data_IF_212601384038
#
_entry.id   IF_212601384038
#
_cell.length_a   1.000
_cell.length_b   1.000
_cell.length_c   1.000
_cell.angle_alpha   90.00
_cell.angle_beta   90.00
_cell.angle_gamma   90.00
#
_symmetry.space_group_name_H-M   'P 1'
#
loop_
_entity.id
_entity.type
_entity.pdbx_description
1 polymer ?
#
# COMPACT_ATOMS: atom_id res chain seq x y z
N UNK A 1 27.40 -5.68 36.55
CA UNK A 1 27.85 -5.01 35.05
C UNK A 1 27.21 -6.08 34.20
N UNK A 2 26.02 -6.07 33.71
CA UNK A 2 25.60 -6.91 32.58
C UNK A 2 25.86 -6.37 31.48
N UNK A 3 26.24 -7.27 30.40
CA UNK A 3 26.79 -6.85 28.81
C UNK A 3 25.65 -8.02 28.15
N UNK A 4 24.74 -7.10 27.38
CA UNK A 4 24.16 -7.78 26.44
C UNK A 4 24.80 -8.07 25.12
N UNK A 5 24.68 -9.55 24.68
CA UNK A 5 25.55 -9.73 23.71
C UNK A 5 24.11 -9.59 22.68
N UNK A 6 24.67 -9.01 22.12
CA UNK A 6 23.64 -8.37 20.82
C UNK A 6 24.18 -9.87 20.20
N UNK A 7 22.75 -10.36 19.96
CA UNK A 7 22.30 -11.51 19.18
C UNK A 7 22.12 -11.28 17.43
N UNK A 8 23.42 -12.03 16.64
CA UNK A 8 24.51 -11.54 15.31
C UNK A 8 23.26 -12.59 14.39
N UNK A 9 22.15 -11.45 14.31
CA UNK A 9 21.41 -12.48 12.92
C UNK A 9 22.23 -13.19 12.05
N UNK A 10 21.88 -14.70 11.82
CA UNK A 10 22.56 -15.09 11.14
C UNK A 10 23.29 -14.52 9.77
N UNK A 11 24.13 -15.01 9.86
CA UNK A 11 25.01 -14.54 8.26
C UNK A 11 23.70 -15.17 7.16
N UNK A 12 23.45 -15.90 7.58
CA UNK A 12 22.27 -16.91 6.30
C UNK A 12 21.07 -16.72 6.34
N UNK A 13 20.42 -15.50 7.40
CA UNK A 13 19.34 -14.74 7.28
C UNK A 13 19.47 -12.95 6.82
N UNK A 14 20.81 -12.29 6.67
CA UNK A 14 21.49 -11.38 5.99
C UNK A 14 21.21 -11.49 4.49
N UNK A 15 21.51 -12.96 3.94
CA UNK A 15 22.12 -13.14 2.73
C UNK A 15 20.90 -13.88 2.22
N UNK A 16 19.43 -14.27 2.79
CA UNK A 16 17.97 -14.58 2.52
C UNK A 16 17.67 -13.26 2.66
N UNK A 17 17.48 -12.10 3.10
CA UNK A 17 17.65 -10.62 2.94
C UNK A 17 17.81 -10.23 2.00
N UNK A 18 18.89 -10.18 1.47
CA UNK A 18 19.77 -9.32 0.87
C UNK A 18 19.22 -10.21 -0.51
N UNK A 19 18.73 -11.54 -0.57
CA UNK A 19 18.52 -12.17 -2.19
C UNK A 19 16.97 -11.63 -1.94
N UNK A 20 15.83 -12.27 -0.87
CA UNK A 20 14.71 -11.02 -0.95
C UNK A 20 14.86 -9.58 -1.36
N UNK A 21 15.60 -9.13 -1.15
CA UNK A 21 15.54 -7.53 -1.43
C UNK A 21 16.51 -7.65 -2.76
N UNK A 22 16.85 -8.56 -3.48
CA UNK A 22 17.39 -8.30 -4.76
C UNK A 22 16.20 -9.09 -5.91
N UNK A 23 15.58 -10.01 -5.27
CA UNK A 23 14.52 -10.93 -5.94
C UNK A 23 13.54 -9.42 -6.52
N UNK A 24 13.00 -9.18 -5.06
CA UNK A 24 11.74 -7.74 -5.24
C UNK A 24 12.36 -6.40 -5.93
N UNK A 25 13.98 -6.25 -5.58
CA UNK A 25 14.21 -5.64 -6.89
C UNK A 25 14.15 -5.84 -8.30
N UNK A 26 14.07 -7.04 -8.36
CA UNK A 26 14.19 -7.27 -10.07
C UNK A 26 12.39 -7.58 -10.52
N UNK A 27 11.59 -7.67 -9.38
CA UNK A 27 10.68 -7.47 -9.52
C UNK A 27 9.72 -6.21 -9.90
N UNK A 28 10.22 -4.97 -9.70
CA UNK A 28 10.04 -3.74 -8.85
C UNK A 28 10.54 -2.44 -9.37
N UNK A 29 11.80 -2.85 -10.42
CA UNK A 29 12.95 -1.99 -10.36
C UNK A 29 12.91 -1.30 -11.81
N UNK A 30 11.91 -0.59 -12.57
CA UNK A 30 12.27 0.84 -12.78
C UNK A 30 12.22 1.83 -12.28
N UNK A 31 13.11 3.09 -11.89
CA UNK A 31 12.98 4.35 -11.64
C UNK A 31 14.45 3.75 -10.25
N UNK A 32 15.71 3.32 -10.70
CA UNK A 32 16.31 4.10 -9.99
C UNK A 32 17.52 4.91 -11.29
N UNK A 33 17.60 5.52 -11.41
CA UNK A 33 18.82 6.22 -12.52
C UNK A 33 18.71 6.12 -13.91
N UNK A 34 17.76 7.38 -13.64
CA UNK A 34 17.99 8.60 -15.11
C UNK A 34 17.92 7.62 -16.51
N UNK A 35 16.96 8.18 -17.80
CA UNK A 35 16.93 8.10 -18.94
C UNK A 35 16.31 9.39 -19.46
N UNK A 36 16.77 9.78 -20.43
CA UNK A 36 16.40 10.77 -20.78
C UNK A 36 14.98 11.14 -21.37
N UNK A 37 14.23 11.93 -21.30
CA UNK A 37 13.07 11.97 -22.60
C UNK A 37 12.78 11.49 -23.75
N UNK A 38 12.22 10.89 -23.74
CA UNK A 38 11.42 10.07 -25.23
C UNK A 38 10.71 8.63 -24.87
N UNK A 39 9.99 8.25 -23.51
CA UNK A 39 9.50 7.35 -23.33
C UNK A 39 7.97 7.85 -22.97
N UNK A 40 7.32 8.35 -24.39
CA UNK A 40 5.35 8.29 -24.01
C UNK A 40 5.35 7.82 -22.82
N UNK A 41 4.45 8.16 -21.66
CA UNK A 41 4.08 8.24 -20.67
C UNK A 41 3.04 6.72 -20.59
N UNK A 42 2.95 6.03 -20.61
CA UNK A 42 1.89 4.82 -20.45
C UNK A 42 2.56 3.13 -19.63
N UNK A 43 1.98 3.26 -18.64
CA UNK A 43 1.21 1.62 -18.47
C UNK A 43 2.51 0.56 -17.61
N UNK A 44 3.38 0.98 -17.45
CA UNK A 44 4.46 -0.01 -16.07
C UNK A 44 4.38 0.57 -14.66
N UNK A 45 3.02 0.56 -13.69
CA UNK A 45 3.50 0.93 -12.67
C UNK A 45 2.82 -0.46 -12.04
N UNK A 46 3.47 -0.25 -10.65
CA UNK A 46 2.95 -1.14 -9.69
C UNK A 46 2.14 -0.88 -8.54
N UNK A 47 1.36 -1.21 -8.02
CA UNK A 47 0.43 -0.71 -6.75
C UNK A 47 0.06 -1.93 -6.06
N UNK A 48 -0.38 -1.13 -4.55
CA UNK A 48 -1.13 -2.47 -3.54
C UNK A 48 -2.54 -1.87 -3.67
N UNK A 49 -3.43 -3.49 -3.59
CA UNK A 49 -4.77 -3.41 -3.20
C UNK A 49 -5.15 -4.41 -1.94
N UNK A 50 -5.99 -4.00 -1.07
CA UNK A 50 -6.23 -4.88 -0.11
C UNK A 50 -7.62 -4.17 -0.50
N UNK A 51 -8.60 -5.06 0.76
CA UNK A 51 -10.08 -4.89 1.34
C UNK A 51 -10.65 -6.19 2.19
N UNK A 52 -11.38 -5.73 2.65
CA UNK A 52 -12.09 -6.96 3.33
C UNK A 52 -11.98 -8.84 2.91
N UNK A 53 -11.99 -8.26 1.27
CA UNK A 53 -12.04 -9.97 0.70
C UNK A 53 -11.11 -9.96 -0.53
N UNK A 54 -10.37 -9.08 -0.45
CA UNK A 54 -8.96 -8.88 -1.06
C UNK A 54 -7.84 -9.04 -0.18
N UNK A 55 -6.71 -10.02 -0.50
CA UNK A 55 -5.65 -10.22 0.73
C UNK A 55 -4.45 -8.84 0.01
N UNK A 56 -3.69 -8.42 0.89
CA UNK A 56 -2.83 -7.49 0.23
C UNK A 56 -2.30 -8.39 -0.70
N UNK A 57 -2.03 -7.10 -1.96
CA UNK A 57 -1.65 -8.15 -2.89
C UNK A 57 -0.73 -6.99 -3.83
N UNK A 58 0.19 -7.24 -4.80
CA UNK A 58 0.71 -6.01 -5.97
C UNK A 58 -0.23 -6.60 -6.71
N UNK A 59 -0.40 -5.24 -7.53
CA UNK A 59 -0.67 -5.50 -8.86
C UNK A 59 -0.18 -4.51 -9.97
N UNK A 60 -0.37 -4.76 -11.17
CA UNK A 60 -0.13 -3.40 -12.48
C UNK A 60 -1.48 -2.18 -12.39
N UNK A 61 -0.88 -1.22 -12.38
CA UNK A 61 -1.91 -0.13 -11.87
C UNK A 61 -2.97 -0.25 -13.55
N UNK A 62 -2.81 -0.62 -14.53
CA UNK A 62 -3.65 -0.80 -15.55
C UNK A 62 -4.89 -1.58 -15.21
N UNK A 63 -4.77 -2.79 -13.85
CA UNK A 63 -5.03 -3.15 -13.16
C UNK A 63 -6.57 -2.99 -12.41
N UNK A 64 -6.20 -1.82 -11.80
CA UNK A 64 -6.57 -1.12 -10.70
C UNK A 64 -8.14 -1.20 -10.51
N UNK A 65 -8.58 -1.07 -11.64
CA UNK A 65 -9.81 -0.79 -11.80
C UNK A 65 -10.19 -2.20 -11.47
N UNK A 66 -9.75 -2.97 -12.10
CA UNK A 66 -10.56 -4.30 -12.02
C UNK A 66 -10.63 -4.88 -10.16
N UNK A 67 -10.09 -4.00 -9.30
CA UNK A 67 -9.94 -4.17 -7.82
C UNK A 67 -10.80 -2.81 -7.14
N UNK A 68 -10.78 -2.35 -7.68
CA UNK A 68 -11.50 -0.58 -6.81
C UNK A 68 -11.79 0.02 -8.24
N UNK A 69 -12.87 -0.22 -8.58
CA UNK A 69 -13.85 0.77 -10.11
C UNK A 69 -13.62 1.87 -10.33
N UNK A 70 -13.74 2.64 -8.87
CA UNK A 70 -13.48 4.63 -9.15
C UNK A 70 -12.16 4.88 -9.21
N UNK A 71 -11.18 3.96 -8.98
CA UNK A 71 -9.84 4.23 -8.92
C UNK A 71 -9.26 5.80 -10.37
N UNK A 72 -9.01 6.31 -10.02
CA UNK A 72 -8.64 7.66 -10.85
C UNK A 72 -10.19 8.49 -11.10
N UNK A 73 -11.04 8.16 -10.73
CA UNK A 73 -12.28 8.74 -11.10
C UNK A 73 -13.38 8.94 -10.60
N UNK A 74 -14.17 8.31 -9.44
CA UNK A 74 -14.91 9.07 -8.43
C UNK A 74 -14.21 8.67 -7.06
N UNK A 75 -12.88 8.18 -6.86
CA UNK A 75 -12.20 7.98 -5.89
C UNK A 75 -12.28 8.87 -4.61
N UNK A 76 -11.93 8.76 -3.48
CA UNK A 76 -11.66 9.25 -2.45
C UNK A 76 -10.37 9.55 -2.29
N UNK A 77 -9.40 9.92 -2.36
CA UNK A 77 -7.81 10.42 -1.81
C UNK A 77 -7.85 10.94 -0.29
N UNK A 78 -7.06 9.51 0.56
CA UNK A 78 -6.41 9.66 1.79
C UNK A 78 -5.12 9.62 2.34
N UNK A 79 -4.36 10.84 2.28
CA UNK A 79 -2.80 11.04 2.38
C UNK A 79 -2.65 10.50 3.72
N UNK A 80 -1.38 9.28 3.25
CA UNK A 80 -0.85 8.43 4.10
C UNK A 80 -0.07 9.79 5.28
N UNK A 81 0.47 9.73 6.44
CA UNK A 81 1.05 10.50 6.61
C UNK A 81 2.77 10.78 6.39
N UNK A 82 3.30 12.00 6.80
CA UNK A 82 4.76 11.96 6.54
C UNK A 82 5.03 11.53 5.32
N UNK A 83 4.64 10.83 4.55
CA UNK A 83 5.33 10.34 3.17
C UNK A 83 4.20 10.32 2.17
N UNK A 84 4.82 10.62 0.61
CA UNK A 84 3.69 10.90 -0.47
C UNK A 84 2.94 9.88 -0.87
N UNK A 85 2.43 8.77 -0.15
CA UNK A 85 1.49 8.04 -0.50
C UNK A 85 0.45 7.59 -0.26
N UNK A 86 -0.81 7.66 -0.96
CA UNK A 86 -2.24 8.04 -1.00
C UNK A 86 -3.10 6.57 -0.97
N UNK A 87 -3.69 7.14 -0.03
CA UNK A 87 -5.02 5.24 -0.21
C UNK A 87 -6.21 5.95 -1.08
N UNK A 88 -6.38 5.25 -2.41
CA UNK A 88 -7.40 5.54 -2.93
C UNK A 88 -8.79 4.49 -2.31
N UNK A 89 -10.32 4.95 -2.42
CA UNK A 89 -11.25 3.95 -1.75
C UNK A 89 -12.52 4.93 -2.61
N UNK A 90 -13.73 4.19 -2.56
CA UNK A 90 -14.73 4.13 -2.93
C UNK A 90 -15.28 4.99 -1.88
N UNK A 91 -16.16 6.31 -1.70
CA UNK A 91 -16.90 7.25 -1.23
C UNK A 91 -17.98 6.14 -0.50
N UNK A 92 -18.70 5.70 -1.26
CA UNK A 92 -20.05 4.49 -0.85
C UNK A 92 -19.61 3.28 -0.49
N UNK A 93 -18.07 3.25 0.05
CA UNK A 93 -17.64 2.03 0.86
C UNK A 93 -17.33 2.62 2.20
N UNK A 94 -17.58 3.69 2.47
CA UNK A 94 -17.67 4.03 3.86
C UNK A 94 -18.76 4.23 4.77
N UNK A 95 -18.45 3.09 6.01
CA UNK A 95 -19.80 3.02 7.03
C UNK A 95 -19.03 4.36 8.20
N UNK A 96 -20.08 4.71 9.10
CA UNK A 96 -19.98 5.40 10.13
C UNK A 96 -21.06 4.83 11.29
N UNK A 97 -19.87 4.18 12.05
CA UNK A 97 -20.54 4.05 13.24
C UNK A 97 -19.93 4.27 14.72
N UNK A 98 -21.29 5.56 15.48
CA UNK A 98 -20.49 6.00 16.52
C UNK A 98 -20.86 7.19 16.29
N UNK A 99 -20.40 7.61 15.07
CA UNK A 99 -19.48 9.12 14.58
C UNK A 99 -18.00 8.71 14.04
N UNK A 100 -17.49 7.59 13.85
CA UNK A 100 -16.28 7.31 13.78
C UNK A 100 -16.17 6.56 12.25
N UNK A 101 -15.47 7.11 11.10
CA UNK A 101 -15.53 6.59 10.08
C UNK A 101 -15.05 5.24 9.74
N UNK A 102 -15.16 4.30 8.56
CA UNK A 102 -14.87 3.11 8.65
C UNK A 102 -15.13 3.19 7.33
N UNK A 103 -13.89 2.52 6.50
CA UNK A 103 -13.90 1.88 5.39
C UNK A 103 -13.96 0.15 5.57
N UNK A 104 -15.11 -0.06 5.00
CA UNK A 104 -15.31 -1.20 4.85
C UNK A 104 -15.22 -2.39 2.72
N UNK A 105 -14.58 -1.28 2.10
CA UNK A 105 -14.53 -1.82 0.58
C UNK A 105 -12.91 -2.21 0.41
N UNK A 106 -12.45 -2.16 -0.97
CA UNK A 106 -11.19 -2.71 -1.25
C UNK A 106 -10.67 -0.99 -1.41
N UNK A 107 -9.36 -0.59 -1.63
CA UNK A 107 -8.36 0.07 -0.96
C UNK A 107 -6.96 0.25 -2.00
N UNK A 108 -6.84 1.16 -2.78
CA UNK A 108 -5.41 0.98 -3.46
C UNK A 108 -4.64 1.66 -2.72
N UNK A 109 -3.34 1.20 -2.80
CA UNK A 109 -1.93 2.76 -2.41
C UNK A 109 -1.13 2.90 -3.84
N UNK A 110 -0.78 3.92 -3.86
CA UNK A 110 0.11 4.49 -4.47
C UNK A 110 1.05 5.56 -4.08
N UNK A 111 2.30 5.57 -5.07
CA UNK A 111 3.05 6.92 -4.23
C UNK A 111 2.58 8.27 -5.35
N UNK A 112 2.31 9.36 -4.72
CA UNK A 112 2.16 10.53 -5.76
C UNK A 112 3.96 10.76 -6.55
N UNK A 113 3.94 10.66 -7.25
CA UNK A 113 4.72 11.61 -8.34
C UNK A 113 5.12 13.25 -8.11
N UNK A 114 5.70 13.11 -9.37
CA UNK A 114 6.00 14.68 -10.19
C UNK A 114 4.77 14.94 -10.92
N UNK A 115 4.01 15.84 -10.44
CA UNK A 115 2.88 16.45 -11.24
C UNK A 115 1.85 16.11 -10.69
N UNK A 116 1.97 15.28 -9.34
CA UNK A 116 0.65 14.90 -9.08
C UNK A 116 0.57 13.07 -9.41
N UNK A 117 1.35 12.43 -10.27
CA UNK A 117 1.38 11.55 -11.12
C UNK A 117 1.11 10.40 -10.07
N UNK A 118 0.45 9.30 -10.51
CA UNK A 118 0.42 7.87 -9.70
C UNK A 118 1.73 7.54 -10.01
N UNK A 119 2.42 7.29 -9.30
CA UNK A 119 3.61 6.33 -9.28
C UNK A 119 3.48 4.82 -8.17
N UNK A 120 4.84 4.04 -8.88
CA UNK A 120 4.97 2.79 -7.97
C UNK A 120 5.55 2.94 -6.73
N UNK A 121 4.89 1.77 -5.96
CA UNK A 121 5.11 2.32 -4.57
C UNK A 121 7.04 1.06 -4.50
N UNK A 122 7.85 2.07 -3.94
CA UNK A 122 8.88 1.52 -3.14
C UNK A 122 8.67 0.16 -2.36
N UNK A 123 9.81 -0.73 -2.13
CA UNK A 123 10.05 -1.50 -0.72
C UNK A 123 9.18 -0.91 0.50
N UNK A 124 10.56 0.26 0.35
CA UNK A 124 9.92 1.22 1.89
C UNK A 124 8.55 1.87 1.83
N UNK A 125 8.26 2.11 0.77
CA UNK A 125 6.70 2.51 1.18
C UNK A 125 5.54 1.53 1.25
N UNK A 126 6.42 0.13 0.76
CA UNK A 126 4.82 -0.82 1.09
C UNK A 126 5.38 -0.96 2.43
N UNK A 127 6.45 -0.76 3.21
CA UNK A 127 6.83 -0.97 4.63
C UNK A 127 5.85 -0.28 5.68
N UNK A 128 5.89 0.98 4.92
CA UNK A 128 5.14 2.36 5.21
C UNK A 128 3.27 1.77 5.35
N UNK A 129 2.78 1.31 4.60
CA UNK A 129 1.82 1.09 4.25
C UNK A 129 1.47 -0.31 5.04
N UNK A 130 2.09 -1.38 5.40
CA UNK A 130 1.74 -2.57 6.78
C UNK A 130 1.51 -1.86 7.56
N UNK A 131 2.48 -1.01 8.09
CA UNK A 131 2.51 -0.19 9.48
C UNK A 131 1.30 0.44 9.32
N UNK A 132 0.70 1.06 8.51
CA UNK A 132 -0.62 2.16 8.70
C UNK A 132 -1.32 0.80 8.36
N UNK A 133 -1.61 0.15 7.96
CA UNK A 133 -2.99 -0.74 8.21
C UNK A 133 -3.00 -1.38 8.96
N UNK A 134 -1.95 -2.03 10.07
CA UNK A 134 -1.91 -2.43 11.24
C UNK A 134 -2.39 -1.70 12.03
N UNK A 135 -1.79 -0.02 12.04
CA UNK A 135 -2.36 0.61 13.28
C UNK A 135 -4.09 0.93 12.90
N UNK A 136 -4.31 0.85 11.58
CA UNK A 136 -6.10 1.45 11.29
C UNK A 136 -6.87 0.44 11.32
N UNK A 137 -6.66 -0.92 11.05
CA UNK A 137 -7.01 -1.91 11.33
C UNK A 137 -8.16 -1.98 12.43
N UNK A 138 -9.48 -2.17 12.29
CA UNK A 138 -10.37 -3.01 13.20
C UNK A 138 -11.18 -4.15 13.24
N UNK A 139 -11.72 -4.46 14.01
CA UNK A 139 -12.82 -5.57 13.64
C UNK A 139 -13.65 -4.62 14.22
N UNK A 140 -15.07 -4.64 13.59
CA UNK A 140 -16.56 -3.92 14.37
C UNK A 140 -17.73 -5.30 14.26
N UNK A 141 -18.62 -5.01 14.95
CA UNK A 141 -19.65 -5.65 14.84
C UNK A 141 -20.58 -4.87 13.85
N UNK A 142 -21.35 -5.65 12.84
CA UNK A 142 -22.79 -4.58 12.18
C UNK A 142 -23.47 -5.58 12.02
N UNK A 143 -24.84 -5.40 12.50
CA UNK A 143 -26.08 -6.69 12.26
C UNK A 143 -25.59 -8.04 12.80
N UNK A 144 -24.53 -7.84 13.80
CA UNK A 144 -24.30 -9.42 13.86
C UNK A 144 -23.32 -9.88 13.22
N UNK A 145 -22.58 -9.47 12.43
CA UNK A 145 -21.63 -10.03 11.33
C UNK A 145 -20.34 -9.00 12.30
N UNK A 146 -19.04 -10.05 12.29
CA UNK A 146 -17.73 -9.15 12.57
C UNK A 146 -17.42 -8.88 11.07
N UNK A 147 -16.77 -7.83 10.66
CA UNK A 147 -16.16 -7.13 9.99
C UNK A 147 -15.20 -6.79 9.94
N UNK A 148 -13.51 -6.88 9.19
CA UNK A 148 -12.09 -6.43 9.17
C UNK A 148 -12.66 -4.85 8.14
N UNK A 149 -12.06 -3.86 8.76
CA UNK A 149 -12.60 -2.00 8.40
C UNK A 149 -10.97 -1.98 8.56
N UNK A 150 -11.11 -0.73 7.87
CA UNK A 150 -10.01 0.58 7.97
C UNK A 150 -10.56 1.37 8.99
N UNK A 151 -10.12 1.84 9.27
CA UNK A 151 -10.27 3.40 10.59
C UNK A 151 -9.93 4.87 9.80
N UNK A 152 -10.50 5.53 9.41
CA UNK A 152 -10.74 6.56 8.85
C UNK A 152 -9.87 8.24 9.93
N UNK A 153 -10.39 7.95 11.05
CA UNK A 153 -10.31 9.07 11.73
C UNK A 153 -8.70 8.90 12.70
#
# INVERSE_FOLDING_TARGET
MYEQKMDSTSSEELEAMEALEAYVSRLFFYDVYDLDCTVTQQESGYLVVTGPEIPLSIIRMENAQDYHPDFQRADVLFGLPDMPIMMSYSPGKVSCVAGTRYLIGPMVFFRLGKELSVASLSLGDLQYVLKFLNSHQKFITVDGEILQVICLD
#
